data_IF_631786031057
#
_entry.id   IF_631786031057
#
_cell.length_a   1.000
_cell.length_b   1.000
_cell.length_c   1.000
_cell.angle_alpha   90.00
_cell.angle_beta   90.00
_cell.angle_gamma   90.00
#
_symmetry.space_group_name_H-M   'P 1'
#
loop_
_entity.id
_entity.type
_entity.pdbx_description
1 polymer ?
#
# COMPACT_ATOMS: atom_id res chain seq x y z
N UNK A 1 -25.67 3.89 15.91
CA UNK A 1 -23.95 2.98 16.15
C UNK A 1 -23.77 2.75 14.61
N UNK A 2 -23.07 3.31 13.42
CA UNK A 2 -23.11 2.75 11.94
C UNK A 2 -21.81 1.75 12.32
N UNK A 3 -21.87 0.88 11.17
CA UNK A 3 -21.14 -0.51 10.88
C UNK A 3 -21.03 -0.07 9.30
N UNK A 4 -19.85 -0.49 9.21
CA UNK A 4 -19.22 -1.70 7.64
C UNK A 4 -18.08 -2.35 7.71
N UNK A 5 -18.65 -3.50 6.90
CA UNK A 5 -18.58 -4.76 6.77
C UNK A 5 -17.49 -5.53 5.87
N UNK A 6 -16.31 -5.32 5.79
CA UNK A 6 -15.12 -5.83 4.44
C UNK A 6 -14.98 -7.23 4.44
N UNK A 7 -15.15 -7.99 3.89
CA UNK A 7 -14.42 -9.42 3.36
C UNK A 7 -13.21 -9.40 2.56
N UNK A 8 -12.00 -9.68 3.20
CA UNK A 8 -10.99 -9.10 2.38
C UNK A 8 -10.03 -10.87 1.91
N UNK A 9 -9.65 -10.75 0.78
CA UNK A 9 -9.03 -11.70 0.09
C UNK A 9 -7.86 -11.77 -0.39
N UNK A 10 -6.69 -12.13 0.32
CA UNK A 10 -4.83 -11.90 0.03
C UNK A 10 -5.27 -12.59 -1.66
N UNK A 11 -4.53 -11.53 -2.14
CA UNK A 11 -3.95 -11.81 -3.69
C UNK A 11 -2.57 -12.00 -3.77
N UNK A 12 -1.68 -11.56 -2.73
CA UNK A 12 -0.22 -12.29 -2.53
C UNK A 12 0.02 -12.77 -1.02
N UNK A 13 0.85 -13.67 -0.41
CA UNK A 13 1.30 -13.89 0.89
C UNK A 13 1.72 -13.13 1.62
N UNK A 14 0.64 -13.07 2.93
CA UNK A 14 0.38 -12.11 3.95
C UNK A 14 1.61 -12.63 4.88
N UNK A 15 2.62 -12.32 5.11
CA UNK A 15 3.68 -12.15 6.23
C UNK A 15 3.11 -11.40 7.58
N UNK A 16 2.64 -12.12 8.26
CA UNK A 16 2.09 -10.92 9.67
C UNK A 16 2.49 -12.03 10.92
N UNK A 17 2.80 -11.21 11.68
CA UNK A 17 3.59 -11.47 12.57
C UNK A 17 2.76 -11.46 14.18
N UNK A 18 2.47 -12.66 14.73
CA UNK A 18 1.90 -12.24 16.59
C UNK A 18 2.84 -12.42 17.65
N UNK A 19 2.44 -12.38 18.41
CA UNK A 19 3.09 -12.48 20.04
C UNK A 19 3.99 -13.94 19.97
N UNK A 20 3.12 -14.93 19.26
CA UNK A 20 4.21 -16.26 18.83
C UNK A 20 4.49 -16.18 17.41
N UNK A 21 5.76 -15.82 17.47
CA UNK A 21 6.39 -15.84 16.21
C UNK A 21 6.37 -16.53 14.88
N UNK A 22 6.06 -17.67 15.91
CA UNK A 22 5.87 -18.91 14.79
C UNK A 22 4.74 -19.04 14.23
N UNK A 23 3.36 -18.59 14.23
CA UNK A 23 2.33 -18.08 13.33
C UNK A 23 2.19 -17.47 12.66
N UNK A 24 1.35 -17.50 11.90
CA UNK A 24 0.89 -16.25 10.98
C UNK A 24 -0.70 -15.30 11.37
N UNK A 25 -1.04 -14.95 12.16
CA UNK A 25 -2.12 -13.97 12.43
C UNK A 25 -2.27 -12.85 11.69
N UNK A 26 -3.80 -12.24 11.82
CA UNK A 26 -4.35 -11.34 11.12
C UNK A 26 -4.77 -10.41 12.52
N UNK A 27 -4.35 -9.11 12.42
CA UNK A 27 -3.97 -8.10 13.75
C UNK A 27 -5.01 -6.95 13.69
N UNK A 28 -6.05 -7.00 14.00
CA UNK A 28 -6.95 -5.79 14.04
C UNK A 28 -6.04 -4.61 14.10
N UNK A 29 -5.48 -4.44 15.48
CA UNK A 29 -4.46 -3.05 15.86
C UNK A 29 -3.34 -2.78 14.60
N UNK A 30 -2.65 -3.84 13.86
CA UNK A 30 -1.54 -3.60 12.87
C UNK A 30 -2.37 -3.12 11.87
N UNK A 31 -4.19 -3.80 11.69
CA UNK A 31 -4.53 -2.98 10.49
C UNK A 31 -4.58 -1.71 10.55
N UNK A 32 -4.97 -1.58 11.84
CA UNK A 32 -5.94 0.12 12.28
C UNK A 32 -4.50 0.78 12.24
N UNK A 33 -3.25 0.19 12.34
CA UNK A 33 -2.03 0.86 12.07
C UNK A 33 -1.89 1.37 10.54
N UNK A 34 -2.03 0.74 10.03
CA UNK A 34 -1.97 0.92 8.34
C UNK A 34 -3.23 1.65 8.21
N UNK A 35 -4.26 1.75 8.43
CA UNK A 35 -5.50 2.59 7.93
C UNK A 35 -4.88 4.42 8.48
N UNK A 36 -5.21 4.08 9.70
CA UNK A 36 -4.41 5.19 10.19
C UNK A 36 -3.21 6.07 9.23
N UNK A 37 -2.47 5.50 8.95
CA UNK A 37 -1.05 5.64 7.85
C UNK A 37 -2.31 6.41 6.60
N UNK A 38 -3.03 5.54 6.13
CA UNK A 38 -3.60 5.47 4.67
C UNK A 38 -4.25 6.86 4.71
N UNK A 39 -5.41 6.54 6.19
CA UNK A 39 -6.20 7.83 6.09
C UNK A 39 -5.03 8.85 6.58
N UNK A 40 -3.62 9.86 6.72
CA UNK A 40 -3.12 10.09 6.74
C UNK A 40 -2.44 11.15 5.00
N UNK A 41 -2.39 9.93 4.41
CA UNK A 41 -1.75 9.84 3.46
C UNK A 41 -2.74 10.99 2.17
N UNK A 42 -3.92 10.20 2.21
CA UNK A 42 -4.96 10.44 1.77
C UNK A 42 -5.58 12.02 1.83
N UNK A 43 -5.88 11.97 3.52
CA UNK A 43 -6.22 13.53 3.96
C UNK A 43 -5.18 14.63 3.81
N UNK A 44 -4.06 14.21 3.57
CA UNK A 44 -2.76 15.31 2.90
C UNK A 44 -2.97 15.95 1.53
N UNK A 45 -4.07 15.07 0.43
CA UNK A 45 -4.26 16.02 -0.34
C UNK A 45 -5.55 16.86 -0.44
N UNK A 46 -6.08 17.60 0.85
CA UNK A 46 -6.54 18.16 1.57
C UNK A 46 -5.85 19.30 2.65
N UNK A 47 -5.11 18.54 3.54
CA UNK A 47 -4.32 19.71 4.52
C UNK A 47 -2.81 20.49 3.77
N UNK A 48 -2.52 19.55 2.92
CA UNK A 48 -1.46 19.97 2.10
C UNK A 48 -0.21 19.98 3.40
N UNK A 49 0.31 21.20 4.25
CA UNK A 49 1.53 21.22 4.95
C UNK A 49 0.71 21.53 5.95
N UNK A 50 0.00 22.04 6.39
CA UNK A 50 -0.92 21.90 7.30
C UNK A 50 -0.95 20.55 8.47
N UNK A 51 0.01 20.11 9.02
CA UNK A 51 0.39 18.95 9.36
C UNK A 51 -0.65 18.89 11.07
N UNK A 52 -0.64 20.35 11.50
CA UNK A 52 -1.32 20.52 12.72
C UNK A 52 -2.91 20.13 12.46
N UNK A 53 -3.68 20.65 11.30
CA UNK A 53 -4.93 19.96 11.02
C UNK A 53 -5.21 18.62 10.82
N UNK A 54 -4.05 18.02 9.90
CA UNK A 54 -3.95 16.59 9.45
C UNK A 54 -3.84 15.80 11.11
N UNK A 55 -3.16 16.63 11.67
CA UNK A 55 -2.88 15.68 13.15
C UNK A 55 -4.27 15.68 14.11
N UNK A 56 -4.87 16.62 13.89
CA UNK A 56 -6.18 16.66 14.71
C UNK A 56 -7.08 16.19 14.70
N UNK A 57 -6.98 15.66 13.38
CA UNK A 57 -8.53 14.83 12.54
C UNK A 57 -7.58 13.63 12.95
N UNK A 58 -6.57 13.19 12.83
CA UNK A 58 -6.51 11.65 13.06
C UNK A 58 -5.96 11.43 14.04
N UNK A 59 -6.01 12.12 15.05
CA UNK A 59 -6.99 12.36 16.66
C UNK A 59 -7.92 11.86 17.12
N UNK A 60 -9.11 12.50 16.15
CA UNK A 60 -10.54 12.18 17.03
C UNK A 60 -10.72 10.96 16.53
N UNK A 61 -10.28 10.37 14.89
CA UNK A 61 -10.41 9.18 14.40
C UNK A 61 -10.05 7.85 15.04
N UNK A 62 -8.57 8.37 14.88
CA UNK A 62 -7.97 7.14 14.96
C UNK A 62 -7.53 6.97 16.81
N UNK A 63 -7.41 8.11 17.33
CA UNK A 63 -7.66 8.01 19.21
C UNK A 63 -6.13 8.48 19.04
N UNK A 64 -5.55 8.98 20.12
CA UNK A 64 -4.36 9.18 20.64
C UNK A 64 -3.81 8.81 21.91
N UNK A 65 -3.05 9.62 22.65
CA UNK A 65 -2.49 8.56 24.46
C UNK A 65 -3.64 9.95 25.40
N UNK A 66 -4.36 10.63 24.62
CA UNK A 66 -5.07 11.58 25.19
C UNK A 66 -6.89 11.62 25.05
N UNK A 67 -6.70 11.17 23.95
CA UNK A 67 -8.26 10.99 23.35
C UNK A 67 -8.15 9.33 22.72
N UNK A 68 -9.79 8.90 22.78
CA UNK A 68 -10.17 7.47 22.91
C UNK A 68 -10.82 7.69 21.50
N UNK A 69 -10.56 6.39 20.36
CA UNK A 69 -11.00 6.75 19.01
C UNK A 69 -12.35 6.00 18.74
N UNK A 70 -12.85 7.23 17.80
CA UNK A 70 -14.04 6.85 17.32
C UNK A 70 -14.08 5.88 16.31
N UNK A 71 -13.41 5.49 15.89
CA UNK A 71 -13.42 4.05 15.29
C UNK A 71 -13.09 2.47 15.71
N UNK A 72 -14.02 1.79 15.78
CA UNK A 72 -13.58 0.49 16.27
C UNK A 72 -13.32 -0.23 15.20
N UNK A 73 -11.86 -1.08 15.20
CA UNK A 73 -11.53 -2.23 14.17
C UNK A 73 -11.61 -3.62 14.85
N UNK A 74 -12.28 -4.85 14.04
CA UNK A 74 -11.95 -5.75 14.90
C UNK A 74 -12.18 -6.99 13.30
N UNK A 75 -11.60 -7.93 14.01
CA UNK A 75 -11.37 -9.46 12.73
C UNK A 75 -12.57 -10.01 12.96
N UNK A 76 -13.77 -10.12 13.00
CA UNK A 76 -15.21 -11.01 13.15
C UNK A 76 -15.05 -11.94 12.55
N UNK A 77 -14.15 -12.39 11.13
CA UNK A 77 -13.98 -13.93 10.73
C UNK A 77 -12.68 -14.10 10.01
N UNK A 78 -12.24 -15.29 10.12
CA UNK A 78 -11.31 -15.70 9.39
C UNK A 78 -11.19 -16.76 8.42
N UNK A 79 -10.44 -17.19 7.38
CA UNK A 79 -10.12 -18.43 7.10
C UNK A 79 -9.55 -18.04 6.56
N UNK A 80 -8.20 -18.58 6.83
CA UNK A 80 -6.70 -18.60 6.98
C UNK A 80 -6.19 -19.75 6.72
N UNK A 81 -5.36 -20.18 5.76
CA UNK A 81 -4.81 -20.85 5.30
C UNK A 81 -3.18 -21.03 5.55
N UNK A 82 -2.15 -21.26 6.25
CA UNK A 82 -0.74 -21.56 6.06
C UNK A 82 0.14 -21.78 5.27
N UNK A 83 1.10 -21.01 5.05
CA UNK A 83 1.70 -22.18 3.71
C UNK A 83 3.27 -21.23 3.62
N UNK A 84 4.16 -21.86 3.87
CA UNK A 84 5.67 -21.31 3.23
C UNK A 84 5.44 -21.00 1.95
N UNK A 85 5.58 -19.35 1.72
CA UNK A 85 5.83 -18.68 0.75
C UNK A 85 7.05 -18.32 0.78
N UNK A 86 8.05 -17.82 -0.93
CA UNK A 86 8.80 -16.94 -0.75
C UNK A 86 8.90 -15.44 -0.09
N UNK A 87 9.86 -14.83 0.67
CA UNK A 87 9.94 -13.25 0.77
C UNK A 87 10.37 -12.79 -0.51
N UNK A 88 9.84 -11.59 -0.50
CA UNK A 88 9.98 -10.30 -1.23
C UNK A 88 11.40 -10.06 -1.22
N UNK A 89 12.09 -10.08 -2.68
CA UNK A 89 13.01 -10.31 -3.10
C UNK A 89 14.31 -10.15 -2.08
N UNK A 90 14.33 -11.67 -1.02
CA UNK A 90 15.00 -11.96 -0.22
C UNK A 90 15.52 -13.00 -0.33
N UNK A 91 17.39 -12.76 -0.88
CA UNK A 91 17.80 -14.11 -1.41
C UNK A 91 19.11 -14.57 -0.26
N UNK A 92 19.22 -15.60 -0.28
CA UNK A 92 20.56 -16.56 0.43
C UNK A 92 21.44 -17.39 -0.54
N UNK A 93 22.47 -17.25 0.04
CA UNK A 93 23.45 -18.25 -0.74
C UNK A 93 23.97 -18.56 0.10
N UNK A 94 24.00 -20.10 -0.41
CA UNK A 94 24.52 -21.50 0.48
C UNK A 94 25.62 -22.28 -0.69
N UNK A 95 26.47 -22.62 0.11
CA UNK A 95 27.59 -23.47 -1.17
C UNK A 95 27.36 -23.35 -2.50
N UNK A 96 27.82 -21.93 -2.80
CA UNK A 96 27.46 -21.34 -4.11
C UNK A 96 26.07 -20.86 -4.99
N UNK A 97 25.43 -21.83 -4.29
CA UNK A 97 23.55 -21.71 -5.04
C UNK A 97 22.84 -20.71 -4.26
N UNK A 98 22.26 -19.78 -5.04
CA UNK A 98 21.59 -18.62 -4.75
C UNK A 98 20.01 -18.77 -4.24
N UNK A 99 19.62 -18.91 -3.44
CA UNK A 99 18.05 -19.39 -3.56
C UNK A 99 16.79 -18.53 -2.78
N UNK A 100 15.90 -18.62 -3.00
CA UNK A 100 14.66 -17.01 -2.22
C UNK A 100 14.47 -17.70 -0.92
N UNK A 101 14.18 -17.10 -0.13
CA UNK A 101 13.90 -17.30 1.38
C UNK A 101 13.02 -17.45 1.27
N UNK A 102 12.36 -18.46 2.15
CA UNK A 102 10.83 -18.82 2.16
C UNK A 102 10.67 -18.81 3.69
N UNK A 103 9.46 -18.17 4.22
CA UNK A 103 8.74 -18.05 5.62
C UNK A 103 7.60 -18.44 5.51
N UNK A 104 7.10 -19.02 6.47
CA UNK A 104 5.69 -19.15 7.20
C UNK A 104 4.88 -18.07 6.40
N UNK A 105 3.46 -17.96 6.23
CA UNK A 105 2.93 -16.74 5.67
C UNK A 105 1.42 -16.84 5.63
N UNK A 106 0.02 -16.03 5.41
CA UNK A 106 -0.88 -16.58 5.34
C UNK A 106 -1.34 -16.73 3.31
N UNK A 107 -1.81 -17.99 2.87
CA UNK A 107 -1.85 -17.70 2.00
C UNK A 107 -2.85 -17.10 0.89
N UNK A 108 -2.00 -17.08 -0.35
CA UNK A 108 -3.16 -16.40 -1.09
C UNK A 108 -4.48 -17.30 -1.26
N UNK A 109 -5.67 -16.69 -1.26
CA UNK A 109 -6.72 -16.87 -1.08
C UNK A 109 -7.82 -16.92 0.26
N UNK A 110 -6.89 -16.91 1.14
CA UNK A 110 -7.01 -16.96 2.83
C UNK A 110 -8.02 -15.36 2.63
N UNK A 111 -8.88 -15.83 3.39
CA UNK A 111 -10.05 -14.34 3.67
C UNK A 111 -10.39 -14.07 5.19
N UNK A 112 -10.40 -13.36 5.35
CA UNK A 112 -10.75 -12.05 6.52
C UNK A 112 -12.02 -10.83 6.51
N UNK A 113 -12.61 -11.06 7.24
CA UNK A 113 -13.82 -9.71 7.67
C UNK A 113 -13.18 -9.05 8.59
N UNK A 114 -13.19 -7.43 8.70
CA UNK A 114 -13.32 -6.54 8.66
C UNK A 114 -14.73 -6.04 9.44
N UNK A 115 -14.45 -5.59 10.19
CA UNK A 115 -15.94 -4.92 11.30
C UNK A 115 -15.32 -3.61 11.60
N UNK A 116 -16.00 -2.51 10.50
CA UNK A 116 -15.38 -0.47 11.42
C UNK A 116 -16.68 -0.67 11.96
N UNK A 117 -16.51 0.06 13.15
CA UNK A 117 -18.02 0.69 13.65
C UNK A 117 -17.75 2.04 14.48
N UNK A 118 -18.66 3.29 14.30
CA UNK A 118 -17.81 4.29 14.98
C UNK A 118 -19.49 4.81 15.21
N UNK A 119 -20.05 5.96 16.64
CA UNK A 119 -21.32 6.63 16.59
C UNK A 119 -21.24 7.62 15.59
N UNK A 120 -20.27 8.05 14.65
CA UNK A 120 -20.27 8.82 13.68
C UNK A 120 -19.94 8.28 12.38
N UNK A 121 -21.14 9.23 11.72
CA UNK A 121 -21.26 8.57 10.68
C UNK A 121 -19.89 9.14 9.24
N UNK A 122 -19.51 10.16 9.68
CA UNK A 122 -18.17 10.37 8.70
C UNK A 122 -17.15 10.23 9.18
N UNK A 123 -17.06 9.73 10.64
CA UNK A 123 -15.77 8.96 10.82
C UNK A 123 -15.39 7.59 10.71
N UNK A 124 -16.70 6.66 10.50
CA UNK A 124 -17.36 5.69 9.37
C UNK A 124 -16.33 6.29 8.08
N UNK A 125 -16.87 6.91 7.17
CA UNK A 125 -16.82 7.41 5.91
C UNK A 125 -15.23 7.47 5.75
N UNK A 126 -14.59 8.19 6.84
CA UNK A 126 -12.80 8.11 6.66
C UNK A 126 -12.21 6.82 6.88
N UNK A 127 -12.55 6.13 7.59
CA UNK A 127 -12.09 4.44 8.45
C UNK A 127 -12.56 3.83 6.69
N UNK A 128 -13.60 3.95 6.19
CA UNK A 128 -14.25 3.19 5.14
C UNK A 128 -12.77 3.26 3.99
N UNK A 129 -13.21 4.65 3.41
CA UNK A 129 -12.09 5.33 2.79
C UNK A 129 -10.09 5.15 2.68
N UNK A 130 -9.73 5.28 4.11
CA UNK A 130 -8.88 4.50 4.67
C UNK A 130 -8.67 2.92 4.50
N UNK A 131 -9.22 2.58 4.45
CA UNK A 131 -9.38 0.74 4.14
C UNK A 131 -8.84 0.59 2.43
N UNK A 132 -9.90 1.11 1.71
CA UNK A 132 -10.35 1.09 0.46
C UNK A 132 -8.68 1.70 -0.34
N UNK A 133 -8.44 2.80 0.05
CA UNK A 133 -6.90 3.37 -0.08
C UNK A 133 -5.70 2.39 0.54
N UNK A 134 -5.80 1.28 1.57
CA UNK A 134 -4.78 0.52 2.34
C UNK A 134 -5.01 -0.62 0.91
N UNK A 135 -6.20 -0.89 0.64
CA UNK A 135 -6.71 -2.19 0.07
C UNK A 135 -5.75 -1.92 -1.67
N UNK A 136 -5.83 -0.83 -2.08
CA UNK A 136 -6.20 -0.90 -3.76
C UNK A 136 -5.13 0.02 -3.56
N UNK A 137 -4.02 1.04 -2.96
CA UNK A 137 -2.92 1.15 -3.33
C UNK A 137 -1.81 0.70 -2.17
N UNK A 138 -2.45 -0.46 -1.30
CA UNK A 138 -1.37 -0.30 -0.30
C UNK A 138 -1.03 -2.04 -0.03
N UNK A 139 -1.00 -2.57 1.10
CA UNK A 139 -1.32 -4.36 1.40
C UNK A 139 -0.73 -4.21 2.77
N UNK A 140 -0.79 -5.25 3.38
CA UNK A 140 -0.62 -5.50 4.69
C UNK A 140 0.74 -6.81 5.34
N UNK A 141 1.16 -6.48 6.15
CA UNK A 141 2.29 -7.13 7.05
C UNK A 141 3.92 -6.74 6.51
N UNK A 142 4.95 -7.90 6.91
CA UNK A 142 6.08 -7.92 6.07
C UNK A 142 6.49 -7.60 4.67
N UNK A 143 7.42 -6.61 4.36
CA UNK A 143 7.64 -6.36 3.21
C UNK A 143 6.47 -6.15 2.26
N UNK A 144 5.12 -5.35 2.68
CA UNK A 144 4.09 -5.03 1.52
C UNK A 144 4.72 -4.43 0.95
N UNK A 145 5.85 -3.36 1.13
CA UNK A 145 5.78 -2.29 -0.21
C UNK A 145 6.63 -3.04 -0.87
N UNK A 146 6.72 -4.57 -1.23
CA UNK A 146 7.50 -4.76 -2.27
C UNK A 146 6.65 -6.29 -2.90
N UNK A 147 5.35 -6.33 -3.36
CA UNK A 147 4.57 -7.25 -3.95
C UNK A 147 3.81 -8.02 -2.88
N UNK A 148 4.18 -7.83 -1.07
CA UNK A 148 3.15 -9.11 -0.36
C UNK A 148 2.62 -8.84 0.23
N UNK A 149 1.34 -9.53 0.66
CA UNK A 149 -0.19 -9.19 1.46
C UNK A 149 -0.98 -8.15 0.84
N UNK A 150 -0.66 -7.94 -0.64
CA UNK A 150 -1.88 -7.37 -1.80
C UNK A 150 -3.07 -8.10 -1.32
N UNK A 151 -4.15 -6.98 -1.30
CA UNK A 151 -5.38 -7.78 -0.67
C UNK A 151 -6.20 -7.32 -2.34
N UNK A 152 -7.59 -7.77 -1.98
CA UNK A 152 -8.81 -7.90 -2.72
C UNK A 152 -10.00 -7.30 -1.88
N UNK A 153 -10.86 -6.45 -2.13
CA UNK A 153 -12.39 -6.81 -1.47
C UNK A 153 -13.06 -7.84 -2.16
N UNK A 154 -13.43 -8.73 -1.30
CA UNK A 154 -14.33 -9.71 -2.02
C UNK A 154 -16.16 -9.40 -1.54
N UNK A 155 -16.54 -8.74 -0.75
CA UNK A 155 -17.45 -8.53 -0.33
C UNK A 155 -17.87 -6.87 0.85
N UNK A 156 -18.13 -6.54 0.55
CA UNK A 156 -18.64 -5.05 0.87
C UNK A 156 -19.96 -4.66 1.81
N UNK A 157 -20.36 -4.42 2.45
CA UNK A 157 -21.77 -3.92 3.27
C UNK A 157 -21.05 -2.74 4.33
N UNK A 158 -22.05 -1.56 4.19
CA UNK A 158 -21.97 -0.50 4.82
C UNK A 158 -23.53 0.13 5.38
N UNK A 159 -23.75 0.42 6.32
CA UNK A 159 -24.60 1.10 6.57
C UNK A 159 -24.76 2.77 6.22
N UNK A 160 -23.43 3.46 5.62
CA UNK A 160 -22.97 4.29 4.82
C UNK A 160 -22.91 4.22 3.54
N UNK A 161 -23.07 5.17 2.55
CA UNK A 161 -22.77 5.06 1.35
C UNK A 161 -21.41 5.51 1.08
N UNK A 162 -20.60 4.47 0.24
CA UNK A 162 -19.24 4.62 -0.32
C UNK A 162 -19.24 4.81 -2.02
N UNK A 163 -17.99 5.07 -2.41
CA UNK A 163 -17.42 5.29 -3.74
C UNK A 163 -17.65 3.49 -4.44
N UNK A 164 -17.64 3.54 -5.43
CA UNK A 164 -17.82 2.33 -6.49
C UNK A 164 -16.25 1.74 -6.45
N UNK A 165 -16.56 0.29 -6.60
CA UNK A 165 -14.95 -0.25 -6.30
C UNK A 165 -14.55 -0.17 -7.89
N UNK A 166 -13.44 -0.16 -8.44
CA UNK A 166 -12.92 0.19 -9.50
C UNK A 166 -13.00 -1.32 -10.64
N UNK A 167 -12.95 -1.50 -11.71
CA UNK A 167 -13.21 -2.73 -12.66
C UNK A 167 -12.46 -2.27 -13.45
N UNK A 168 -11.58 -1.71 -13.90
CA UNK A 168 -10.84 -1.42 -15.06
C UNK A 168 -9.88 -0.54 -14.83
N UNK A 169 -8.97 0.21 -15.39
CA UNK A 169 -7.34 0.71 -14.74
C UNK A 169 -8.33 2.38 -14.81
N UNK A 170 -8.93 2.61 -15.58
CA UNK A 170 -9.51 3.87 -16.17
C UNK A 170 -10.53 4.69 -14.44
N UNK A 171 -11.26 3.16 -14.07
CA UNK A 171 -12.34 3.46 -13.00
C UNK A 171 -11.25 3.50 -11.85
N UNK A 172 -9.85 2.50 -11.76
CA UNK A 172 -8.85 3.05 -10.97
C UNK A 172 -8.57 4.12 -10.24
N UNK A 173 -7.83 5.06 -11.71
CA UNK A 173 -7.54 6.11 -11.61
C UNK A 173 -8.46 7.08 -11.14
N UNK A 174 -9.64 7.25 -11.74
CA UNK A 174 -10.72 7.57 -11.38
C UNK A 174 -11.12 7.81 -9.36
N UNK A 175 -11.34 6.60 -8.67
CA UNK A 175 -11.05 6.28 -7.82
C UNK A 175 -9.82 6.70 -6.54
N UNK A 176 -9.06 7.26 -7.48
CA UNK A 176 -7.93 8.24 -6.89
C UNK A 176 -8.93 9.52 -6.72
N UNK A 177 -9.32 9.80 -7.75
CA UNK A 177 -10.03 11.87 -7.22
C UNK A 177 -11.29 11.47 -6.58
N UNK A 178 -11.95 10.25 -6.94
CA UNK A 178 -13.34 9.88 -5.88
C UNK A 178 -12.99 9.92 -3.99
N UNK A 179 -12.17 9.49 -3.88
CA UNK A 179 -11.74 8.99 -2.11
C UNK A 179 -11.18 10.37 -2.15
N UNK A 180 -10.01 11.66 -3.00
CA UNK A 180 -9.57 12.47 -2.42
C UNK A 180 -10.52 14.01 -2.44
N UNK A 181 -11.66 13.71 -3.62
CA UNK A 181 -12.97 14.04 -2.86
C UNK A 181 -14.11 14.40 -2.11
N UNK A 182 -14.31 12.56 -2.21
CA UNK A 182 -15.33 12.82 -0.77
C UNK A 182 -14.79 13.00 0.61
N UNK A 183 -13.45 12.48 0.75
CA UNK A 183 -12.31 13.34 2.11
C UNK A 183 -12.76 14.64 2.12
N UNK A 184 -12.08 15.19 1.21
CA UNK A 184 -12.45 16.52 1.16
C UNK A 184 -13.70 17.59 1.29
N UNK A 185 -14.44 16.67 0.96
CA UNK A 185 -16.05 17.53 1.47
C UNK A 185 -16.48 17.10 2.94
N UNK A 186 -15.80 15.66 3.80
CA UNK A 186 -16.14 15.68 5.15
C UNK A 186 -15.38 16.49 5.75
N UNK A 187 -14.21 16.76 5.28
CA UNK A 187 -13.03 17.49 6.15
C UNK A 187 -13.15 18.85 5.99
N UNK A 188 -13.90 19.64 4.80
CA UNK A 188 -14.66 20.60 4.62
C UNK A 188 -16.04 21.81 5.60
N UNK A 189 -16.26 20.03 6.04
CA UNK A 189 -17.65 20.50 6.96
C UNK A 189 -16.95 20.77 8.50
N UNK A 190 -15.70 20.53 8.80
CA UNK A 190 -15.74 19.43 10.02
C UNK A 190 -14.54 20.66 10.63
N UNK A 191 -13.76 20.91 9.48
CA UNK A 191 -11.99 21.56 9.45
C UNK A 191 -12.00 22.37 8.11
N UNK A 192 -12.03 23.77 8.98
CA UNK A 192 -11.40 25.05 7.26
C UNK A 192 -10.33 24.82 7.43
N UNK A 193 -9.55 24.35 6.28
CA UNK A 193 -7.97 24.88 5.63
C UNK A 193 -7.74 25.50 4.83
N UNK A 194 -7.22 26.55 4.86
CA UNK A 194 -6.52 27.44 4.07
C UNK A 194 -5.83 27.22 3.54
N UNK A 195 -5.53 26.61 2.34
CA UNK A 195 -4.18 26.71 1.65
C UNK A 195 -4.04 26.62 0.07
N UNK A 196 -3.23 27.66 -0.37
CA UNK A 196 -2.83 27.95 -2.01
C UNK A 196 -1.61 27.31 -2.04
N UNK A 197 -1.30 26.39 -1.43
CA UNK A 197 0.36 25.86 -1.69
C UNK A 197 0.24 24.39 -2.82
N UNK A 198 0.59 25.20 -3.73
CA UNK A 198 1.08 24.08 -5.14
C UNK A 198 2.25 23.37 -5.31
N UNK A 199 3.19 23.28 -3.71
CA UNK A 199 4.25 22.42 -4.20
C UNK A 199 3.93 21.21 -3.07
N UNK A 200 4.59 20.04 -3.57
CA UNK A 200 4.71 18.52 -2.80
C UNK A 200 5.01 18.70 -1.28
N UNK A 201 4.16 17.87 -0.60
CA UNK A 201 4.56 17.77 0.95
C UNK A 201 5.37 17.23 1.36
N UNK A 202 6.12 17.77 2.96
CA UNK A 202 7.19 16.87 3.53
C UNK A 202 7.00 15.56 3.59
N UNK A 203 6.17 15.44 3.67
CA UNK A 203 5.46 14.02 4.35
C UNK A 203 4.61 13.07 2.89
N UNK A 204 4.43 11.71 3.17
CA UNK A 204 4.06 11.04 1.36
C UNK A 204 2.49 11.44 1.90
N UNK A 205 1.68 11.55 0.48
CA UNK A 205 0.13 12.40 0.81
C UNK A 205 -0.08 11.91 -0.28
N UNK A 206 -1.16 12.18 -1.14
CA UNK A 206 -2.01 12.00 -2.18
C UNK A 206 -2.00 13.44 -2.89
N UNK A 207 -1.58 14.90 -2.19
CA UNK A 207 -1.13 15.96 -2.78
C UNK A 207 -0.01 15.76 -4.10
N UNK A 208 0.72 15.04 -3.59
CA UNK A 208 1.79 14.32 -4.67
C UNK A 208 2.11 12.76 -4.51
N UNK A 209 0.89 12.09 -5.36
CA UNK A 209 0.68 10.88 -5.48
C UNK A 209 0.84 10.27 -6.96
N UNK A 210 1.22 9.41 -7.26
CA UNK A 210 1.39 8.84 -8.52
C UNK A 210 1.17 7.75 -8.48
N UNK A 211 0.41 6.69 -9.61
CA UNK A 211 -0.43 5.35 -10.18
C UNK A 211 0.35 4.91 -11.01
N UNK A 212 1.22 3.66 -11.10
CA UNK A 212 1.38 2.93 -12.38
C UNK A 212 0.92 1.50 -12.08
N UNK A 213 0.55 1.16 -13.44
CA UNK A 213 0.57 -0.26 -13.34
C UNK A 213 1.16 -0.78 -14.54
N UNK A 214 1.93 -2.13 -14.43
CA UNK A 214 2.58 -2.88 -15.58
C UNK A 214 2.31 -4.29 -15.20
N UNK A 215 2.63 -4.88 -16.73
CA UNK A 215 2.58 -6.24 -16.88
C UNK A 215 1.33 -6.84 -16.58
N UNK A 216 0.76 -8.07 -16.88
CA UNK A 216 -0.83 -8.57 -16.99
C UNK A 216 -0.65 -10.10 -16.82
N UNK A 217 -1.63 -10.60 -15.87
CA UNK A 217 -1.26 -12.33 -16.07
C UNK A 217 -3.28 -12.59 -15.83
N UNK A 218 -3.62 -13.64 -16.34
CA UNK A 218 -4.85 -13.99 -16.23
C UNK A 218 -4.98 -15.08 -15.13
N UNK A 219 -3.88 -15.88 -14.46
CA UNK A 219 -3.73 -16.81 -13.67
C UNK A 219 -2.98 -16.48 -12.76
N UNK A 220 -3.27 -16.82 -10.90
CA UNK A 220 -2.79 -16.22 -9.91
C UNK A 220 -1.67 -17.27 -9.76
N UNK A 221 -1.10 -18.05 -10.22
CA UNK A 221 0.05 -19.10 -10.04
C UNK A 221 0.94 -18.26 -10.89
N UNK A 222 0.87 -16.98 -11.52
CA UNK A 222 2.30 -16.80 -12.42
C UNK A 222 2.51 -15.53 -11.93
N UNK A 223 1.72 -14.91 -10.92
CA UNK A 223 2.11 -13.43 -10.50
C UNK A 223 2.80 -13.44 -9.37
N UNK A 224 2.85 -14.12 -8.25
CA UNK A 224 3.84 -14.16 -7.17
C UNK A 224 5.12 -14.52 -7.17
N UNK A 225 5.87 -13.89 -6.95
CA UNK A 225 7.64 -14.61 -6.53
C UNK A 225 7.54 -16.49 -6.84
N UNK A 226 8.15 -17.24 -7.54
CA UNK A 226 8.74 -18.57 -7.66
C UNK A 226 9.79 -19.08 -8.05
N UNK A 227 10.56 -18.42 -8.99
CA UNK A 227 11.72 -18.91 -9.38
C UNK A 227 12.92 -18.95 -8.54
N UNK A 228 13.96 -19.41 -8.45
CA UNK A 228 14.88 -19.50 -7.46
C UNK A 228 16.59 -19.07 -8.48
N UNK A 229 16.23 -19.15 -9.75
CA UNK A 229 16.98 -18.17 -10.92
C UNK A 229 16.02 -17.52 -11.74
N UNK A 230 16.49 -15.99 -11.93
CA UNK A 230 16.05 -15.12 -12.46
C UNK A 230 16.50 -15.14 -13.74
N UNK A 231 17.20 -16.20 -14.66
CA UNK A 231 17.98 -16.08 -15.70
C UNK A 231 17.29 -17.11 -16.30
N UNK A 232 15.87 -18.06 -15.58
CA UNK A 232 15.24 -19.18 -16.30
C UNK A 232 14.19 -18.20 -17.43
N UNK A 233 13.48 -19.13 -18.25
CA UNK A 233 12.75 -18.27 -19.02
C UNK A 233 11.08 -18.80 -18.30
N UNK A 234 10.97 -19.75 -17.61
CA UNK A 234 9.97 -19.00 -16.64
C UNK A 234 9.57 -18.72 -15.40
N UNK A 235 9.31 -17.28 -16.08
CA UNK A 235 9.77 -16.32 -14.74
C UNK A 235 8.15 -15.90 -14.48
N UNK A 236 7.53 -15.80 -13.08
CA UNK A 236 6.35 -14.91 -12.91
C UNK A 236 6.65 -13.36 -12.96
N UNK A 237 5.20 -13.00 -13.01
CA UNK A 237 4.76 -11.04 -12.99
C UNK A 237 6.11 -10.90 -11.97
N UNK A 238 6.19 -11.37 -10.76
CA UNK A 238 7.05 -10.43 -9.56
C UNK A 238 8.60 -11.09 -9.94
N UNK A 239 8.47 -12.37 -10.60
CA UNK A 239 10.07 -12.43 -10.69
C UNK A 239 10.63 -11.64 -11.89
N UNK A 240 9.82 -11.51 -13.15
CA UNK A 240 10.05 -10.15 -14.06
C UNK A 240 9.94 -8.94 -13.95
N UNK A 241 9.40 -8.71 -12.63
CA UNK A 241 9.35 -7.29 -12.22
C UNK A 241 10.48 -6.75 -11.62
N UNK A 242 11.19 -7.90 -10.64
CA UNK A 242 12.18 -8.11 -10.02
C UNK A 242 13.53 -8.09 -11.25
N UNK A 243 13.90 -8.89 -11.95
CA UNK A 243 14.83 -8.60 -12.94
C UNK A 243 15.34 -7.37 -13.85
N UNK A 244 14.10 -6.67 -13.79
CA UNK A 244 13.89 -5.36 -14.63
C UNK A 244 14.31 -4.28 -13.43
N UNK A 245 13.47 -4.98 -12.16
CA UNK A 245 14.58 -3.76 -11.16
C UNK A 245 15.83 -4.24 -10.87
N UNK A 246 16.65 -5.28 -11.24
CA UNK A 246 17.56 -5.43 -10.84
C UNK A 246 18.56 -5.04 -12.00
N UNK A 247 18.33 -5.05 -13.39
CA UNK A 247 18.80 -4.13 -14.30
C UNK A 247 19.31 -2.93 -14.38
N UNK A 248 20.07 -2.71 -14.45
CA UNK A 248 21.08 -1.10 -14.26
C UNK A 248 20.65 -0.36 -15.17
N UNK A 249 20.51 -0.95 -16.64
CA UNK A 249 20.41 0.14 -17.68
C UNK A 249 18.84 0.85 -17.41
N UNK A 250 18.37 0.19 -16.58
CA UNK A 250 16.92 0.87 -16.23
C UNK A 250 16.74 2.20 -15.28
N UNK A 251 17.95 2.60 -14.76
CA UNK A 251 18.47 3.55 -13.57
C UNK A 251 19.25 4.30 -14.11
N UNK A 252 19.42 5.98 -13.49
CA UNK A 252 19.96 7.12 -13.98
C UNK A 252 21.02 6.55 -13.77
N UNK A 253 22.03 6.17 -12.11
CA UNK A 253 23.07 6.23 -11.93
C UNK A 253 23.48 4.57 -12.29
N UNK A 254 24.92 4.36 -11.87
CA UNK A 254 25.43 3.71 -11.71
C UNK A 254 25.17 2.59 -10.59
N UNK A 255 24.66 3.27 -9.64
CA UNK A 255 24.34 2.52 -8.41
C UNK A 255 23.26 1.75 -8.72
N UNK A 256 22.11 1.71 -10.01
CA UNK A 256 21.00 1.27 -10.08
C UNK A 256 19.89 1.22 -9.05
N UNK A 257 19.36 0.35 -8.84
CA UNK A 257 18.43 -0.18 -7.84
C UNK A 257 18.72 0.07 -6.37
N UNK A 258 20.13 0.30 -6.20
CA UNK A 258 20.51 0.21 -5.17
C UNK A 258 20.45 1.71 -4.46
N UNK A 259 19.90 2.77 -5.48
CA UNK A 259 19.44 4.18 -5.14
C UNK A 259 17.98 4.19 -4.81
N UNK A 260 16.66 2.91 -4.67
CA UNK A 260 15.92 3.08 -4.33
C UNK A 260 15.83 2.81 -3.02
N UNK A 261 14.51 4.15 -2.10
CA UNK A 261 14.86 3.54 -0.60
C UNK A 261 13.54 2.70 -0.69
N UNK A 262 13.71 1.27 -0.44
CA UNK A 262 12.89 0.65 0.00
C UNK A 262 12.89 0.17 1.89
N UNK A 263 12.60 1.01 2.02
CA UNK A 263 12.72 0.96 3.93
C UNK A 263 13.80 1.06 4.17
N UNK A 264 14.14 1.21 5.96
CA UNK A 264 15.15 0.99 7.07
C UNK A 264 16.25 2.51 6.38
N UNK A 265 16.18 3.53 7.40
CA UNK A 265 17.52 4.40 6.93
C UNK A 265 18.59 3.06 6.97
N UNK A 266 20.07 3.88 6.04
CA UNK A 266 21.20 3.35 6.18
C UNK A 266 21.57 4.59 7.60
N UNK A 267 22.28 4.04 8.14
CA UNK A 267 23.05 4.83 9.26
C UNK A 267 22.95 4.81 10.42
N UNK A 268 23.04 5.91 11.20
CA UNK A 268 22.84 5.78 13.22
C UNK A 268 21.49 6.15 13.39
N UNK A 269 20.70 7.17 12.47
CA UNK A 269 19.29 7.37 13.16
C UNK A 269 18.11 7.19 12.67
N UNK A 270 17.58 6.42 13.94
CA UNK A 270 16.16 5.41 14.10
C UNK A 270 15.01 6.04 13.21
N UNK A 271 15.18 7.21 12.27
CA UNK A 271 13.56 7.73 12.05
C UNK A 271 13.09 6.45 10.79
N UNK A 272 11.92 5.73 11.16
CA UNK A 272 11.40 5.13 10.42
C UNK A 272 10.40 5.85 9.04
N UNK A 273 10.71 6.05 8.23
CA UNK A 273 9.91 6.62 7.16
C UNK A 273 9.26 5.54 6.17
N UNK A 274 8.12 4.99 6.42
CA UNK A 274 7.64 4.37 4.61
C UNK A 274 8.41 4.51 3.79
N UNK A 275 8.38 3.54 3.13
CA UNK A 275 8.52 3.43 1.25
C UNK A 275 8.22 4.61 0.78
N UNK A 276 9.28 5.57 0.14
CA UNK A 276 8.40 5.92 -1.35
C UNK A 276 7.78 5.77 -2.11
N UNK A 277 8.35 4.22 -2.58
CA UNK A 277 7.26 3.56 -3.44
C UNK A 277 6.59 2.31 -2.96
N UNK A 278 5.42 1.85 -3.28
CA UNK A 278 4.62 0.37 -3.02
C UNK A 278 4.35 -0.35 -4.04
N UNK A 279 5.19 -0.98 -4.18
CA UNK A 279 4.86 -2.19 -5.14
C UNK A 279 3.87 -3.34 -4.67
N UNK A 280 3.16 -3.52 -5.30
CA UNK A 280 1.97 -4.64 -4.91
C UNK A 280 1.34 -5.28 -6.25
N UNK A 281 -0.02 -6.34 -5.87
CA UNK A 281 -0.74 -6.11 -6.83
C UNK A 281 -1.76 -5.99 -6.98
N UNK A 282 -2.78 -5.92 -8.40
CA UNK A 282 -4.23 -5.35 -8.19
C UNK A 282 -4.83 -6.37 -9.22
N UNK A 283 -6.03 -6.18 -8.73
CA UNK A 283 -6.78 -7.71 -9.66
C UNK A 283 -8.05 -6.64 -10.32
N UNK A 284 -8.16 -6.52 -11.68
CA UNK A 284 -9.09 -5.46 -12.48
C UNK A 284 -9.54 -6.68 -13.43
N UNK A 285 -11.25 -7.13 -13.79
CA UNK A 285 -11.98 -7.69 -14.23
C UNK A 285 -10.69 -9.16 -14.68
N UNK A 286 -10.69 -10.03 -13.59
CA UNK A 286 -10.07 -11.22 -13.74
C UNK A 286 -8.84 -11.12 -14.03
N UNK A 287 -8.11 -9.91 -14.41
CA UNK A 287 -6.57 -9.42 -14.76
C UNK A 287 -5.93 -9.09 -13.56
N UNK A 288 -5.07 -9.51 -13.43
CA UNK A 288 -3.44 -9.16 -11.65
C UNK A 288 -2.48 -8.21 -13.13
N UNK A 289 -2.16 -7.54 -11.83
CA UNK A 289 -1.23 -6.39 -12.65
C UNK A 289 -0.13 -6.36 -11.37
N UNK A 290 0.97 -6.00 -11.68
CA UNK A 290 2.32 -4.98 -10.80
C UNK A 290 1.57 -3.90 -10.75
N UNK A 291 1.04 -3.10 -9.45
CA UNK A 291 0.47 -2.06 -9.29
C UNK A 291 1.99 -1.22 -8.59
N UNK A 292 2.46 0.07 -8.99
CA UNK A 292 3.23 0.69 -8.31
C UNK A 292 2.75 2.32 -7.91
N UNK A 293 2.69 2.16 -6.44
CA UNK A 293 2.48 3.76 -5.92
C UNK A 293 3.57 4.28 -5.27
N UNK A 294 3.26 5.41 -6.04
CA UNK A 294 4.80 6.67 -4.74
C UNK A 294 4.13 7.85 -5.16
N UNK A 295 4.37 8.14 -4.00
CA UNK A 295 4.29 9.32 -3.19
C UNK A 295 5.24 10.17 -3.43
N UNK A 296 5.35 11.33 -4.46
CA UNK A 296 7.26 12.28 -4.39
C UNK A 296 6.31 12.94 -3.06
N UNK A 297 7.86 13.01 -2.52
CA UNK A 297 8.16 14.35 -1.07
C UNK A 297 8.87 15.24 -1.81
N UNK A 298 8.95 16.74 -1.19
CA UNK A 298 9.22 17.79 -0.89
C UNK A 298 11.22 17.30 -0.23
N UNK A 299 10.67 16.91 0.91
CA UNK A 299 11.91 16.44 1.62
C UNK A 299 12.02 14.94 1.84
N UNK A 300 12.63 13.86 1.77
CA UNK A 300 12.27 12.40 1.94
C UNK A 300 13.14 12.27 3.63
N UNK A 301 14.09 12.72 3.65
CA UNK A 301 14.29 12.49 4.97
C UNK A 301 15.71 14.06 4.86
N UNK A 302 15.67 14.53 6.42
CA UNK A 302 16.84 15.93 6.18
C UNK A 302 18.22 15.36 5.81
N UNK A 303 18.92 15.41 5.05
CA UNK A 303 20.43 14.82 4.73
C UNK A 303 20.37 13.48 3.85
N UNK A 304 19.26 13.00 3.47
CA UNK A 304 18.74 12.14 2.38
C UNK A 304 18.12 12.73 0.99
N UNK A 305 18.53 13.11 0.02
CA UNK A 305 18.29 13.04 -1.28
C UNK A 305 17.08 11.57 -1.77
N UNK A 306 16.18 11.77 -2.30
CA UNK A 306 15.89 11.14 -2.99
C UNK A 306 15.59 11.41 -4.46
N UNK A 307 16.17 10.86 -5.56
CA UNK A 307 15.84 10.81 -6.68
C UNK A 307 14.71 10.91 -7.73
N UNK A 308 13.81 11.36 -7.40
CA UNK A 308 12.55 10.76 -8.06
C UNK A 308 12.53 10.71 -9.26
N UNK A 309 13.66 11.57 -10.16
CA UNK A 309 14.02 11.09 -11.74
C UNK A 309 13.78 9.95 -11.82
N UNK A 310 14.55 9.05 -10.81
CA UNK A 310 14.71 7.85 -10.95
C UNK A 310 14.63 7.08 -11.39
N UNK A 311 13.35 6.85 -10.09
CA UNK A 311 11.77 6.24 -10.12
C UNK A 311 11.17 6.60 -11.28
N UNK A 312 10.91 7.86 -11.98
CA UNK A 312 10.11 7.92 -13.18
C UNK A 312 10.86 7.26 -14.30
N UNK A 313 12.16 7.59 -14.54
CA UNK A 313 12.63 6.78 -15.41
C UNK A 313 12.87 5.23 -15.40
N UNK A 314 12.65 4.92 -14.20
CA UNK A 314 12.66 3.31 -14.55
C UNK A 314 11.58 3.00 -14.85
N UNK A 315 10.24 3.31 -14.28
CA UNK A 315 8.87 3.30 -14.53
C UNK A 315 8.17 3.12 -16.04
N UNK A 316 9.62 4.22 -16.94
CA UNK A 316 9.21 4.53 -18.24
C UNK A 316 10.11 3.45 -19.00
N UNK A 317 10.99 3.59 -18.39
CA UNK A 317 12.20 1.96 -19.09
C UNK A 317 11.36 1.14 -18.92
N UNK A 318 10.67 0.93 -18.36
CA UNK A 318 10.02 -0.93 -18.20
C UNK A 318 8.98 -0.39 -18.99
N UNK A 319 8.33 0.06 -19.43
CA UNK A 319 6.82 0.09 -20.00
C UNK A 319 5.70 0.32 -19.02
N UNK A 320 5.59 0.87 -17.63
CA UNK A 320 4.73 0.73 -16.92
C UNK A 320 3.68 2.07 -17.32
N UNK A 321 2.73 1.78 -17.30
CA UNK A 321 1.61 2.84 -17.69
C UNK A 321 1.07 3.75 -16.63
N UNK A 322 1.24 4.47 -16.75
CA UNK A 322 0.64 5.85 -15.67
C UNK A 322 -1.06 6.01 -15.32
N UNK A 323 -1.71 5.22 -14.59
CA UNK A 323 -2.93 5.68 -14.47
C UNK A 323 -3.11 6.79 -14.03
N UNK A 324 -2.42 7.22 -12.68
CA UNK A 324 -2.95 8.58 -12.05
C UNK A 324 -1.19 9.26 -11.65
N UNK A 325 -1.34 10.68 -11.89
CA UNK A 325 -2.74 11.51 -12.87
C UNK A 325 -2.88 10.89 -13.76
N UNK A 326 -3.75 11.32 -14.24
CA UNK A 326 -4.09 11.27 -15.96
C UNK A 326 -3.26 11.99 -16.85
N UNK A 327 -2.22 11.77 -17.71
CA UNK A 327 -1.50 12.52 -18.76
C UNK A 327 -2.73 13.65 -19.49
#
# INVERSE_FOLDING_TARGET
MYSATFTLEAITPVFMRGANQSKAEIRAASIKGLMRWWFRALSGSYFGNDVEGLRRVEEYVFGSTRRESRVVVEVVKEHVEERFCPLPMVWKKKKGVTTRVSQRAIAPGSKFTLLLTSDDEEVLKLACYSLIGLVYFGGIGFRCSRGAGSLKISSLKSDVQLIDLPKNKNQLGQMVNDLTVEIAKILKKTFLCDHENKNCTSYSSFWCFYLFLWGEKAELEEVYYRSNNLENERLTLLDLFEKEFKNKNNHLSNYGYRDFVFGLPRGTKKDRRASPIKVGITELSEKYHVRVSVFKTKIFKPGMNVKWDNIFVFLENIGAERIYPER
#
